data_IF_298463427258
#
_entry.id   IF_298463427258
#
_cell.length_a   1.000
_cell.length_b   1.000
_cell.length_c   1.000
_cell.angle_alpha   90.00
_cell.angle_beta   90.00
_cell.angle_gamma   90.00
#
_symmetry.space_group_name_H-M   'P 1'
#
loop_
_entity.id
_entity.type
_entity.pdbx_description
1 polymer ?
#
# COMPACT_ATOMS: atom_id res chain seq x y z
N UNK A 1 -17.13 6.84 38.84
CA UNK A 1 -17.97 7.28 39.95
C UNK A 1 -16.72 6.64 41.18
N UNK A 2 -16.29 7.23 42.04
CA UNK A 2 -15.74 6.76 43.20
C UNK A 2 -16.20 5.61 44.00
N UNK A 3 -15.34 4.32 43.53
CA UNK A 3 -15.53 3.14 44.42
C UNK A 3 -16.10 2.19 43.79
N UNK A 4 -16.41 2.32 42.20
CA UNK A 4 -16.97 1.20 41.42
C UNK A 4 -16.68 1.10 40.18
N UNK A 5 -15.70 2.46 39.40
CA UNK A 5 -15.28 2.76 38.41
C UNK A 5 -16.23 3.05 37.42
N UNK A 6 -17.64 2.78 37.45
CA UNK A 6 -18.64 3.37 36.65
C UNK A 6 -18.25 4.84 36.13
N UNK A 7 -18.52 4.70 34.75
CA UNK A 7 -18.34 5.86 33.63
C UNK A 7 -19.59 6.41 33.56
N UNK A 8 -19.76 7.81 33.60
CA UNK A 8 -21.39 8.53 32.69
C UNK A 8 -20.66 10.04 32.28
N UNK A 9 -21.45 9.91 31.05
CA UNK A 9 -21.55 11.07 30.01
C UNK A 9 -23.14 11.91 31.01
N UNK A 10 -22.39 13.63 31.31
CA UNK A 10 -23.98 13.98 31.74
C UNK A 10 -24.31 14.98 30.24
N UNK A 11 -25.33 14.73 30.01
CA UNK A 11 -26.09 15.39 29.16
C UNK A 11 -27.57 15.75 29.74
N UNK A 12 -27.69 17.54 29.21
CA UNK A 12 -29.59 17.55 29.44
C UNK A 12 -29.85 17.48 30.87
N UNK A 13 -28.60 17.47 32.42
CA UNK A 13 -29.31 16.88 33.59
C UNK A 13 -29.86 15.29 33.43
N UNK A 14 -29.33 14.36 32.63
CA UNK A 14 -29.26 13.37 32.92
C UNK A 14 -27.69 12.60 32.26
N UNK A 15 -27.47 11.47 33.34
CA UNK A 15 -26.40 10.85 33.18
C UNK A 15 -26.87 9.31 32.61
N UNK A 16 -25.95 9.71 31.42
CA UNK A 16 -25.77 8.23 30.75
C UNK A 16 -24.72 7.06 30.89
N UNK A 17 -25.10 6.12 31.27
CA UNK A 17 -23.55 5.04 31.15
C UNK A 17 -23.27 5.18 29.99
N UNK A 18 -21.68 5.37 29.93
CA UNK A 18 -20.95 5.22 28.50
C UNK A 18 -20.46 4.22 28.62
N UNK A 19 -20.25 3.48 27.45
CA UNK A 19 -19.05 1.88 26.94
C UNK A 19 -17.55 2.43 27.50
N UNK A 20 -16.82 3.78 26.71
CA UNK A 20 -15.92 4.05 26.66
C UNK A 20 -15.39 5.31 26.78
N UNK A 21 -14.63 5.88 27.06
CA UNK A 21 -13.83 7.02 26.96
C UNK A 21 -14.29 7.64 25.54
N UNK A 22 -13.76 7.15 24.75
CA UNK A 22 -13.84 7.33 23.38
C UNK A 22 -14.61 8.07 22.99
N UNK A 23 -16.26 7.04 23.38
CA UNK A 23 -17.83 7.81 23.23
C UNK A 23 -17.58 9.31 23.91
N UNK A 24 -17.14 9.39 25.13
CA UNK A 24 -16.84 10.74 25.85
C UNK A 24 -16.14 11.37 24.96
N UNK A 25 -15.23 11.38 24.43
CA UNK A 25 -14.74 11.98 23.51
C UNK A 25 -14.89 12.65 22.40
N UNK A 26 -16.01 11.52 21.71
CA UNK A 26 -16.71 12.25 20.54
C UNK A 26 -18.28 12.73 20.54
N UNK A 27 -18.49 13.20 22.22
CA UNK A 27 -19.54 13.73 22.50
C UNK A 27 -19.41 15.00 23.31
N UNK A 28 -17.94 15.22 23.33
CA UNK A 28 -17.40 16.35 23.74
C UNK A 28 -17.00 17.39 22.33
N UNK A 29 -17.84 18.58 22.24
CA UNK A 29 -17.44 19.16 21.07
C UNK A 29 -16.17 20.02 20.68
N UNK A 30 -15.49 20.46 21.79
CA UNK A 30 -14.19 21.08 21.54
C UNK A 30 -12.98 20.22 22.09
N UNK A 31 -13.17 18.78 22.15
CA UNK A 31 -12.09 18.15 22.92
C UNK A 31 -11.61 18.37 24.50
N UNK A 32 -12.56 18.82 24.67
CA UNK A 32 -12.28 19.23 26.23
C UNK A 32 -13.00 18.94 26.97
N UNK A 33 -12.49 17.18 27.36
CA UNK A 33 -13.24 16.34 28.22
C UNK A 33 -13.11 16.80 29.18
N UNK A 34 -13.90 16.96 31.00
CA UNK A 34 -13.81 17.12 32.20
C UNK A 34 -14.28 16.21 32.68
N UNK A 35 -13.60 15.46 33.33
CA UNK A 35 -13.63 14.17 34.30
C UNK A 35 -13.75 14.79 35.74
N UNK A 36 -15.14 14.67 36.33
CA UNK A 36 -15.11 15.07 37.71
C UNK A 36 -15.39 13.46 38.65
N UNK A 37 -14.79 13.49 39.61
CA UNK A 37 -15.16 11.87 40.52
C UNK A 37 -16.07 12.69 41.20
N UNK A 38 -17.24 11.95 41.22
CA UNK A 38 -18.53 11.68 42.42
C UNK A 38 -18.81 10.40 43.32
N UNK A 39 -19.14 10.98 44.29
CA UNK A 39 -20.02 9.79 44.99
C UNK A 39 -21.28 9.29 44.73
N UNK A 40 -21.89 8.30 45.07
CA UNK A 40 -23.05 7.46 44.93
C UNK A 40 -23.37 8.74 45.36
N UNK A 41 -24.08 8.99 46.20
CA UNK A 41 -24.96 9.59 47.07
C UNK A 41 -24.80 11.13 46.52
N UNK A 42 -24.04 11.69 45.82
CA UNK A 42 -23.93 12.69 45.05
C UNK A 42 -24.84 13.28 43.78
N UNK A 43 -24.81 11.98 43.07
CA UNK A 43 -25.56 11.17 42.17
C UNK A 43 -26.30 10.49 42.29
N UNK A 44 -27.23 10.35 43.68
CA UNK A 44 -28.64 9.43 43.93
C UNK A 44 -29.99 10.26 43.28
N UNK A 45 -30.07 11.37 42.98
CA UNK A 45 -31.36 12.53 42.52
C UNK A 45 -31.20 12.79 40.91
N UNK A 46 -30.22 12.29 40.24
CA UNK A 46 -29.75 12.38 38.80
C UNK A 46 -30.29 11.02 38.37
N UNK A 47 -31.24 11.91 37.27
CA UNK A 47 -31.85 10.87 36.39
C UNK A 47 -30.84 9.99 35.65
N UNK A 48 -31.11 8.76 35.38
CA UNK A 48 -30.18 7.73 34.84
C UNK A 48 -31.24 7.59 33.06
N UNK A 49 -29.99 7.74 32.23
CA UNK A 49 -30.58 7.77 30.88
C UNK A 49 -29.94 6.10 30.42
N UNK A 50 -30.53 5.59 29.01
CA UNK A 50 -29.74 4.46 28.29
C UNK A 50 -28.01 4.89 28.44
N UNK A 51 -27.40 3.65 28.70
CA UNK A 51 -26.12 3.68 27.99
C UNK A 51 -26.13 3.75 26.52
N UNK A 52 -25.45 4.56 26.31
CA UNK A 52 -24.54 5.17 24.66
C UNK A 52 -22.91 5.20 24.60
N UNK A 53 -22.91 4.73 23.10
CA UNK A 53 -21.44 4.52 22.72
C UNK A 53 -21.48 3.72 21.94
N UNK A 54 -20.25 3.38 22.01
CA UNK A 54 -19.16 2.36 20.73
C UNK A 54 -18.90 1.00 21.57
N UNK A 55 -19.37 -0.03 21.54
CA UNK A 55 -19.03 -0.89 22.00
C UNK A 55 -17.67 -1.50 21.40
N UNK A 56 -17.16 -1.49 20.39
CA UNK A 56 -16.11 -2.35 19.71
C UNK A 56 -15.23 -1.44 19.29
N UNK A 57 -15.32 -0.13 20.09
CA UNK A 57 -13.72 1.02 20.01
C UNK A 57 -12.82 0.56 21.15
N UNK A 58 -11.92 1.11 20.87
CA UNK A 58 -10.97 1.27 22.38
C UNK A 58 -11.53 2.02 23.72
N UNK A 59 -11.18 1.57 24.71
CA UNK A 59 -11.68 2.47 25.70
C UNK A 59 -11.09 3.76 25.69
N UNK A 60 -10.18 4.35 25.36
CA UNK A 60 -9.43 5.49 24.57
C UNK A 60 -8.64 5.14 23.81
N UNK A 61 -9.04 6.11 22.61
CA UNK A 61 -7.62 5.87 21.37
C UNK A 61 -5.95 6.46 21.81
N UNK A 62 -5.22 6.03 20.88
CA UNK A 62 -3.80 6.78 21.14
C UNK A 62 -3.43 7.75 20.29
N UNK A 63 -2.63 8.21 21.50
CA UNK A 63 -1.95 9.72 21.10
C UNK A 63 -1.61 9.86 19.11
N UNK A 64 -1.46 10.84 19.06
CA UNK A 64 -1.09 10.85 17.62
C UNK A 64 1.04 10.60 17.18
N UNK A 65 1.32 10.98 18.78
CA UNK A 65 2.69 9.70 18.64
C UNK A 65 2.87 8.51 18.92
N UNK A 66 1.49 7.45 19.61
CA UNK A 66 1.62 6.55 19.54
C UNK A 66 0.46 5.71 18.15
N UNK A 67 0.36 6.65 16.77
CA UNK A 67 0.29 5.48 16.18
C UNK A 67 1.01 4.61 15.39
N UNK A 68 0.43 4.21 14.55
CA UNK A 68 1.25 2.46 14.05
C UNK A 68 1.65 3.18 12.96
N UNK A 69 3.04 2.73 12.08
CA UNK A 69 3.88 3.40 10.53
C UNK A 69 4.01 2.19 10.19
N UNK A 70 4.15 0.98 10.65
CA UNK A 70 5.24 0.04 9.92
C UNK A 70 3.61 -0.91 10.06
N UNK A 71 3.68 -1.81 8.35
CA UNK A 71 2.39 -2.79 8.29
C UNK A 71 3.46 -3.79 7.37
N UNK A 72 3.08 -4.80 7.88
CA UNK A 72 3.04 -6.05 7.53
C UNK A 72 2.65 -7.18 6.76
N UNK A 73 2.21 -7.74 5.50
CA UNK A 73 1.18 -8.83 5.04
C UNK A 73 2.08 -9.55 4.28
N UNK A 74 1.72 -11.04 4.92
CA UNK A 74 2.55 -11.63 4.39
C UNK A 74 1.10 -12.61 4.40
N UNK A 75 1.58 -13.37 2.81
CA UNK A 75 0.99 -14.14 1.97
C UNK A 75 1.53 -15.68 2.45
N UNK A 76 0.20 -16.19 3.03
CA UNK A 76 1.31 -17.66 3.34
C UNK A 76 -0.08 -19.00 2.74
N UNK A 77 0.45 -20.26 2.74
CA UNK A 77 -0.57 -21.00 2.45
C UNK A 77 -2.01 -21.37 3.23
N UNK A 78 -2.22 -20.52 4.32
CA UNK A 78 -3.68 -20.62 4.76
C UNK A 78 -4.09 -19.32 4.79
N UNK A 79 -3.99 -18.17 3.53
CA UNK A 79 -4.06 -17.16 3.51
C UNK A 79 -2.95 -16.10 3.97
N UNK A 80 -3.70 -15.04 3.88
CA UNK A 80 -2.61 -13.65 4.34
C UNK A 80 -2.89 -13.46 6.06
N UNK A 81 -1.96 -13.19 6.82
CA UNK A 81 -1.77 -12.07 7.70
C UNK A 81 -1.30 -10.90 7.90
N UNK A 82 -1.65 -9.91 8.57
CA UNK A 82 -1.35 -8.51 8.74
C UNK A 82 -1.01 -7.94 9.96
N UNK A 83 0.28 -7.44 10.14
CA UNK A 83 0.92 -6.99 11.68
C UNK A 83 0.55 -5.29 11.20
N UNK A 84 0.32 -4.79 12.36
CA UNK A 84 0.34 -3.27 12.13
C UNK A 84 0.71 -3.05 13.57
N UNK A 85 2.32 -1.72 13.50
CA UNK A 85 2.86 -1.73 14.57
C UNK A 85 3.60 -0.49 14.81
N UNK A 86 3.73 0.09 15.93
CA UNK A 86 4.76 1.47 15.62
C UNK A 86 6.44 0.89 15.09
N UNK A 87 6.55 -0.17 15.63
CA UNK A 87 7.91 -0.72 15.31
C UNK A 87 7.57 -2.07 14.88
N UNK A 88 8.19 -2.71 13.70
CA UNK A 88 8.24 -4.51 13.89
C UNK A 88 9.44 -4.41 13.83
N UNK A 89 9.62 -5.58 15.64
CA UNK A 89 11.30 -5.95 15.68
C UNK A 89 11.86 -6.87 14.56
N UNK A 90 13.05 -6.97 14.35
CA UNK A 90 13.17 -7.71 13.58
C UNK A 90 13.67 -8.59 14.16
N UNK A 91 14.00 -9.36 15.39
CA UNK A 91 13.94 -10.72 16.09
C UNK A 91 12.78 -11.54 15.75
N UNK A 92 11.47 -10.30 15.91
CA UNK A 92 10.24 -11.45 15.68
C UNK A 92 9.79 -11.01 14.18
N UNK A 93 10.06 -10.37 13.51
CA UNK A 93 10.15 -10.31 11.92
C UNK A 93 11.32 -10.25 11.34
N UNK A 94 12.03 -11.37 11.06
CA UNK A 94 13.09 -11.39 10.59
C UNK A 94 13.08 -10.86 8.87
N UNK A 95 12.38 -9.92 8.19
CA UNK A 95 12.26 -9.48 6.92
C UNK A 95 13.33 -9.68 6.20
N UNK A 96 13.53 -10.02 5.13
CA UNK A 96 14.56 -9.59 3.95
C UNK A 96 14.11 -8.59 2.54
N UNK A 97 14.99 -7.79 2.46
CA UNK A 97 14.40 -7.29 0.82
C UNK A 97 14.40 -9.09 -0.10
N UNK A 98 13.00 -8.62 -1.15
CA UNK A 98 12.99 -9.46 -1.92
C UNK A 98 13.28 -9.48 -2.99
N UNK A 99 13.96 -9.77 -4.11
CA UNK A 99 13.95 -9.74 -5.38
C UNK A 99 12.64 -9.07 -6.20
N UNK A 100 12.09 -8.22 -7.23
CA UNK A 100 11.10 -8.30 -7.57
C UNK A 100 10.59 -9.80 -8.08
N UNK A 101 9.66 -10.05 -7.69
CA UNK A 101 8.59 -11.38 -8.56
C UNK A 101 7.75 -11.44 -9.24
N UNK A 102 7.48 -12.31 -9.67
CA UNK A 102 6.41 -12.70 -10.84
C UNK A 102 4.89 -13.40 -9.60
N UNK A 103 4.05 -12.82 -9.78
CA UNK A 103 3.13 -13.87 -9.05
C UNK A 103 2.24 -14.65 -10.15
N UNK A 104 1.20 -14.89 -9.47
CA UNK A 104 -0.19 -15.01 -10.20
C UNK A 104 -1.20 -15.28 -8.68
N UNK A 105 -2.20 -14.69 -9.65
CA UNK A 105 -3.63 -13.92 -9.08
C UNK A 105 -4.29 -15.43 -8.61
N UNK A 106 -4.67 -15.66 -7.54
CA UNK A 106 -5.64 -17.28 -7.35
C UNK A 106 -6.50 -17.09 -8.06
N UNK A 107 -7.86 -18.22 -8.94
CA UNK A 107 -8.91 -18.02 -8.58
C UNK A 107 -8.80 -17.51 -10.23
N UNK A 108 -8.23 -16.44 -10.75
CA UNK A 108 -8.42 -16.08 -12.10
C UNK A 108 -7.11 -16.19 -13.18
N UNK A 109 -6.01 -17.10 -12.39
CA UNK A 109 -4.74 -16.92 -12.96
C UNK A 109 -3.77 -15.70 -14.08
N UNK A 110 -4.58 -14.82 -13.89
CA UNK A 110 -3.66 -13.52 -14.16
C UNK A 110 -2.49 -13.35 -13.63
N UNK A 111 -1.63 -13.05 -14.58
CA UNK A 111 -0.03 -13.13 -13.93
C UNK A 111 0.56 -11.52 -13.70
N UNK A 112 1.09 -11.34 -13.03
CA UNK A 112 1.44 -9.67 -12.31
C UNK A 112 2.76 -10.02 -11.88
N UNK A 113 3.76 -8.63 -12.44
CA UNK A 113 5.24 -8.47 -12.02
C UNK A 113 4.94 -7.59 -10.95
N UNK A 114 5.52 -7.62 -9.82
CA UNK A 114 6.05 -7.20 -8.20
C UNK A 114 7.01 -6.52 -8.31
N UNK A 115 7.15 -5.70 -9.15
CA UNK A 115 8.73 -4.66 -8.43
C UNK A 115 8.65 -4.12 -7.79
N UNK A 116 9.86 -4.41 -6.96
CA UNK A 116 10.21 -3.96 -5.40
C UNK A 116 10.62 -2.89 -5.23
N UNK A 117 11.54 -2.26 -6.21
CA UNK A 117 12.09 -0.74 -6.49
C UNK A 117 11.00 0.25 -6.44
N UNK A 118 10.03 0.14 -7.53
CA UNK A 118 8.77 0.59 -7.52
C UNK A 118 7.40 0.61 -6.56
N UNK A 119 7.58 -0.26 -6.02
CA UNK A 119 6.36 -0.51 -4.73
C UNK A 119 5.43 -0.99 -5.88
N UNK A 120 5.11 -1.84 -6.79
CA UNK A 120 4.25 -1.28 -8.05
C UNK A 120 3.87 -3.34 -8.39
N UNK A 121 2.62 -3.28 -8.59
CA UNK A 121 2.25 -4.58 -9.34
C UNK A 121 1.91 -4.08 -10.84
N UNK A 122 2.64 -4.59 -12.19
CA UNK A 122 2.42 -4.87 -13.34
C UNK A 122 1.30 -6.12 -14.02
N UNK A 123 0.42 -5.71 -14.36
CA UNK A 123 -0.40 -6.94 -14.95
C UNK A 123 0.46 -6.98 -16.70
N UNK A 124 0.41 -8.69 -16.52
CA UNK A 124 1.13 -9.08 -17.83
C UNK A 124 0.20 -9.02 -18.60
N UNK A 125 0.16 -8.66 -19.83
CA UNK A 125 -1.09 -8.88 -21.03
C UNK A 125 -0.75 -10.56 -21.56
N UNK A 126 -1.98 -11.03 -21.69
CA UNK A 126 -1.40 -12.69 -22.14
C UNK A 126 -0.96 -12.86 -23.66
N UNK A 127 -0.80 -11.54 -24.60
CA UNK A 127 -0.28 -11.42 -25.68
C UNK A 127 0.66 -11.35 -25.62
N UNK A 128 1.41 -10.98 -24.60
CA UNK A 128 3.03 -10.72 -24.03
C UNK A 128 3.65 -12.17 -24.25
N UNK A 129 2.84 -13.66 -23.41
CA UNK A 129 2.75 -15.05 -23.93
C UNK A 129 3.10 -15.63 -25.29
N UNK A 130 2.28 -14.85 -25.68
CA UNK A 130 2.95 -15.02 -27.44
C UNK A 130 4.33 -14.71 -27.98
N UNK A 131 5.05 -13.73 -26.99
CA UNK A 131 6.35 -13.63 -27.17
C UNK A 131 6.83 -14.39 -26.48
N UNK A 132 6.76 -15.79 -26.13
CA UNK A 132 7.48 -17.03 -25.40
C UNK A 132 8.21 -16.81 -25.16
N UNK A 133 9.75 -16.83 -25.85
CA UNK A 133 10.64 -15.84 -25.81
C UNK A 133 11.11 -15.02 -24.62
N UNK A 134 9.59 -13.54 -24.82
CA UNK A 134 9.87 -12.80 -23.82
C UNK A 134 10.32 -12.98 -22.56
N UNK A 135 9.29 -13.91 -21.78
CA UNK A 135 9.01 -14.63 -20.37
C UNK A 135 10.06 -15.46 -20.42
N UNK A 136 10.67 -16.11 -20.99
CA UNK A 136 11.70 -17.16 -21.23
C UNK A 136 13.32 -16.57 -21.40
N UNK A 137 13.34 -15.13 -21.53
CA UNK A 137 14.27 -14.62 -21.85
C UNK A 137 14.79 -13.71 -20.31
N UNK A 138 13.69 -13.78 -19.68
CA UNK A 138 13.67 -13.46 -18.18
C UNK A 138 14.23 -14.61 -17.65
N UNK A 139 15.22 -15.36 -18.49
CA UNK A 139 15.44 -16.82 -17.90
C UNK A 139 15.66 -17.30 -16.63
N UNK A 140 15.33 -16.34 -15.90
CA UNK A 140 15.98 -17.16 -14.38
C UNK A 140 14.83 -16.35 -13.34
N UNK A 141 13.73 -16.07 -13.92
CA UNK A 141 12.56 -16.15 -13.58
C UNK A 141 11.72 -17.48 -13.10
N UNK A 142 11.61 -17.79 -12.13
CA UNK A 142 11.29 -19.08 -11.49
C UNK A 142 10.28 -19.70 -12.42
N UNK A 143 10.17 -21.04 -12.68
CA UNK A 143 9.89 -21.71 -13.96
C UNK A 143 8.07 -21.25 -14.00
N UNK A 144 7.80 -20.95 -12.55
CA UNK A 144 6.48 -21.04 -12.12
C UNK A 144 6.48 -19.52 -11.06
N UNK A 145 5.11 -18.58 -11.75
CA UNK A 145 5.06 -18.15 -10.83
C UNK A 145 3.96 -18.45 -9.69
N UNK A 146 5.17 -17.28 -8.36
CA UNK A 146 4.16 -17.59 -6.71
C UNK A 146 2.55 -17.33 -7.38
N UNK A 147 1.65 -18.03 -6.39
CA UNK A 147 0.52 -18.30 -6.96
C UNK A 147 0.44 -17.27 -5.06
N UNK A 148 -0.44 -16.18 -5.58
CA UNK A 148 -0.96 -15.35 -4.30
C UNK A 148 -2.43 -14.64 -4.32
N UNK A 149 -3.13 -14.63 -2.79
CA UNK A 149 -4.41 -14.03 -3.31
C UNK A 149 -4.66 -12.60 -3.48
N UNK A 150 -5.64 -12.54 -4.41
CA UNK A 150 -6.05 -11.30 -5.27
C UNK A 150 -6.08 -9.82 -4.08
N UNK A 151 -6.41 -10.36 -3.13
CA UNK A 151 -6.41 -9.58 -1.62
C UNK A 151 -5.28 -8.46 -1.11
N UNK A 152 -4.21 -9.74 -1.15
CA UNK A 152 -3.02 -9.60 -1.21
C UNK A 152 -2.20 -8.50 -2.06
N UNK A 153 -2.38 -9.15 -3.47
CA UNK A 153 -1.90 -8.45 -4.21
C UNK A 153 -1.99 -6.88 -4.78
N UNK A 154 -3.53 -6.75 -4.48
CA UNK A 154 -3.97 -5.29 -4.62
C UNK A 154 -3.31 -4.12 -3.29
N UNK A 155 -2.60 -4.69 -2.44
CA UNK A 155 -1.85 -4.02 -1.24
C UNK A 155 -0.61 -3.08 -1.78
N UNK A 156 -0.29 -3.61 -3.55
CA UNK A 156 0.46 -3.16 -4.53
C UNK A 156 -0.26 -1.97 -5.71
N UNK A 157 -0.38 -0.86 -5.81
CA UNK A 157 -0.12 0.06 -6.73
C UNK A 157 -0.40 -0.35 -8.03
N UNK A 158 -1.05 -0.46 -8.88
CA UNK A 158 -1.17 -0.70 -10.76
C UNK A 158 -0.34 -0.13 -10.92
N UNK A 159 0.95 0.08 -11.76
CA UNK A 159 1.81 0.35 -13.09
C UNK A 159 0.78 -0.09 -14.14
N UNK A 160 1.24 0.37 -15.27
CA UNK A 160 0.69 0.50 -16.82
C UNK A 160 1.08 -1.18 -16.94
N UNK A 161 -0.03 -1.53 -17.60
CA UNK A 161 0.32 -3.01 -17.98
C UNK A 161 1.30 -3.71 -18.89
N UNK A 162 1.95 -4.20 -18.73
CA UNK A 162 2.89 -4.74 -19.35
C UNK A 162 2.48 -5.48 -20.84
N UNK A 163 2.96 -4.96 -22.01
CA UNK A 163 1.95 -5.13 -23.36
C UNK A 163 2.92 -4.57 -24.34
N UNK A 164 3.28 -5.33 -25.47
CA UNK A 164 3.41 -5.44 -26.34
C UNK A 164 3.39 -3.66 -27.30
N UNK A 165 4.16 -3.11 -27.32
CA UNK A 165 3.81 -2.14 -28.13
C UNK A 165 4.29 -1.68 -29.49
N UNK A 166 3.81 -0.43 -30.70
CA UNK A 166 4.27 -0.08 -31.38
C UNK A 166 4.90 0.72 -32.32
N UNK A 167 6.08 1.36 -32.84
CA UNK A 167 6.24 2.13 -33.08
C UNK A 167 5.28 2.62 -34.02
N UNK A 168 4.15 2.31 -34.80
CA UNK A 168 2.86 2.87 -35.20
C UNK A 168 1.97 3.34 -34.33
N UNK A 169 2.25 3.25 -32.70
CA UNK A 169 1.73 3.32 -32.02
C UNK A 169 1.93 5.55 -31.60
N UNK A 170 3.46 5.87 -32.30
CA UNK A 170 3.59 7.32 -31.77
C UNK A 170 3.11 8.31 -32.68
N UNK A 171 2.53 9.01 -31.99
CA UNK A 171 2.25 10.07 -32.97
C UNK A 171 3.25 10.53 -33.97
N UNK A 172 3.30 11.01 -35.38
CA UNK A 172 4.28 11.45 -36.33
C UNK A 172 5.29 10.36 -36.49
N UNK A 173 5.27 9.39 -35.83
CA UNK A 173 6.59 8.02 -36.41
C UNK A 173 7.01 8.36 -37.89
N UNK A 174 8.57 8.01 -38.50
CA UNK A 174 8.56 8.20 -39.33
C UNK A 174 8.85 9.83 -39.83
N UNK A 175 8.48 11.02 -39.20
CA UNK A 175 8.81 11.64 -40.06
C UNK A 175 10.32 12.31 -39.00
N UNK A 176 10.87 12.96 -40.26
CA UNK A 176 11.85 13.41 -39.69
C UNK A 176 12.15 14.43 -38.41
N UNK A 177 13.43 14.13 -37.27
CA UNK A 177 13.19 15.38 -36.44
C UNK A 177 14.42 16.27 -36.68
N UNK A 178 13.76 17.04 -36.69
CA UNK A 178 15.12 18.44 -37.27
C UNK A 178 15.54 19.47 -36.37
N UNK A 179 14.95 19.33 -35.05
CA UNK A 179 15.06 20.20 -33.72
C UNK A 179 15.73 19.78 -32.55
N UNK A 180 15.87 18.64 -33.07
CA UNK A 180 17.17 18.11 -31.74
C UNK A 180 18.04 18.32 -31.75
N UNK A 181 18.44 19.05 -30.39
CA UNK A 181 19.29 19.45 -30.10
C UNK A 181 20.84 18.45 -29.81
N UNK A 182 22.10 19.63 -30.25
CA UNK A 182 23.36 19.32 -30.70
C UNK A 182 23.04 18.93 -32.35
N UNK A 183 23.95 18.16 -32.02
CA UNK A 183 24.95 17.83 -33.32
C UNK A 183 23.74 16.17 -34.13
N UNK A 184 22.94 15.80 -33.21
CA UNK A 184 21.54 14.52 -33.54
C UNK A 184 20.68 15.28 -34.52
N UNK A 185 20.67 16.67 -34.60
CA UNK A 185 20.00 17.17 -35.87
C UNK A 185 20.47 16.89 -37.00
N UNK A 186 21.43 16.54 -37.04
CA UNK A 186 21.97 16.38 -38.65
C UNK A 186 22.01 14.87 -39.22
N UNK A 187 21.79 14.29 -38.52
CA UNK A 187 22.01 12.93 -38.36
C UNK A 187 20.54 11.74 -39.00
N UNK A 188 20.04 12.17 -39.36
CA UNK A 188 18.56 11.99 -40.26
C UNK A 188 18.16 11.00 -38.96
N UNK A 189 17.59 11.71 -38.21
CA UNK A 189 16.66 11.00 -37.17
C UNK A 189 15.17 11.03 -37.38
N UNK A 190 14.75 9.72 -37.04
CA UNK A 190 13.10 10.26 -36.89
C UNK A 190 12.23 9.87 -36.05
N UNK A 191 11.20 10.32 -35.79
CA UNK A 191 10.76 10.29 -34.82
C UNK A 191 10.23 8.77 -34.26
N UNK A 192 10.02 8.02 -33.24
CA UNK A 192 9.87 6.51 -33.13
C UNK A 192 11.33 5.75 -33.43
N UNK A 193 12.45 6.95 -33.44
CA UNK A 193 13.76 6.06 -33.62
C UNK A 193 14.41 5.92 -32.14
N UNK A 194 14.93 4.78 -31.81
CA UNK A 194 15.75 4.33 -30.58
C UNK A 194 17.58 5.04 -31.26
N UNK A 195 17.66 6.17 -30.05
CA UNK A 195 19.53 6.37 -29.98
C UNK A 195 19.82 5.79 -28.58
N UNK A 196 20.87 4.91 -29.20
CA UNK A 196 21.59 4.10 -27.85
C UNK A 196 22.71 5.52 -27.97
N UNK A 197 23.34 5.95 -26.47
CA UNK A 197 24.30 6.50 -26.03
C UNK A 197 25.58 5.38 -25.65
N UNK A 198 26.96 5.31 -26.36
CA UNK A 198 27.64 4.21 -26.14
C UNK A 198 28.71 5.41 -25.41
N UNK A 199 29.72 4.31 -24.96
CA UNK A 199 31.13 4.90 -24.14
C UNK A 199 31.83 4.06 -24.96
N UNK A 200 33.29 4.49 -24.90
CA UNK A 200 34.36 4.40 -25.71
C UNK A 200 34.63 3.04 -25.93
N UNK A 201 34.15 2.41 -25.06
CA UNK A 201 33.97 0.49 -25.53
C UNK A 201 33.07 -0.02 -26.25
N UNK A 202 32.36 1.13 -27.12
CA UNK A 202 31.09 0.21 -27.53
C UNK A 202 30.01 0.11 -27.02
N UNK A 203 29.84 0.37 -25.62
CA UNK A 203 28.84 -0.66 -24.46
C UNK A 203 28.05 0.76 -24.42
N UNK A 204 26.14 0.04 -24.52
CA UNK A 204 25.14 1.15 -24.43
C UNK A 204 25.15 1.38 -22.98
N UNK A 205 24.79 2.73 -22.62
CA UNK A 205 25.22 3.37 -21.30
C UNK A 205 23.69 3.51 -21.07
N UNK A 206 22.67 4.35 -21.98
CA UNK A 206 21.63 4.93 -21.77
C UNK A 206 20.78 4.66 -23.42
N UNK A 207 19.44 4.74 -23.34
CA UNK A 207 18.41 4.45 -24.45
C UNK A 207 17.98 5.60 -24.62
N UNK A 208 17.59 6.18 -25.60
CA UNK A 208 16.46 7.57 -25.64
C UNK A 208 15.57 6.91 -26.75
N UNK A 209 14.36 7.32 -26.37
CA UNK A 209 13.18 7.22 -27.49
C UNK A 209 13.02 8.88 -28.48
N UNK A 210 12.50 8.98 -29.30
CA UNK A 210 12.83 10.27 -29.66
C UNK A 210 11.12 10.25 -30.29
N UNK A 211 10.46 10.83 -29.21
CA UNK A 211 9.29 11.35 -29.04
C UNK A 211 8.30 12.27 -30.00
N UNK A 212 9.09 13.18 -30.50
CA UNK A 212 8.63 14.40 -31.37
C UNK A 212 10.13 15.13 -32.05
N UNK A 213 9.58 16.43 -32.59
CA UNK A 213 10.88 16.65 -33.40
C UNK A 213 11.88 17.39 -33.10
N UNK A 214 11.84 17.40 -31.59
CA UNK A 214 12.61 18.10 -30.41
C UNK A 214 13.39 17.41 -29.17
N UNK A 215 12.17 16.55 -29.10
CA UNK A 215 12.44 16.02 -27.78
C UNK A 215 13.05 14.61 -27.77
N UNK A 216 13.39 14.20 -26.41
CA UNK A 216 13.83 12.71 -26.24
C UNK A 216 13.30 12.67 -25.06
N UNK A 217 13.07 11.20 -24.48
CA UNK A 217 12.77 10.61 -23.62
C UNK A 217 13.72 9.35 -23.20
N UNK A 218 13.47 9.10 -21.87
CA UNK A 218 14.94 8.08 -21.39
C UNK A 218 13.79 7.00 -21.70
N UNK A 219 14.45 5.69 -22.65
CA UNK A 219 13.97 4.35 -22.80
C UNK A 219 14.26 3.36 -21.98
N UNK A 220 13.46 3.13 -20.91
CA UNK A 220 13.94 1.74 -19.85
C UNK A 220 13.76 0.89 -21.12
N UNK A 221 14.54 -0.37 -20.49
CA UNK A 221 15.29 -1.58 -21.03
C UNK A 221 14.12 -2.93 -21.49
N UNK A 222 12.55 -2.63 -20.35
CA UNK A 222 11.31 -3.41 -20.76
C UNK A 222 10.41 -2.48 -21.56
N UNK A 223 10.40 -1.52 -21.95
CA UNK A 223 9.74 -0.62 -22.98
C UNK A 223 10.71 -0.99 -24.33
N UNK A 224 12.14 -1.06 -24.14
CA UNK A 224 12.85 -1.24 -25.61
C UNK A 224 12.84 -2.48 -26.09
N UNK A 225 12.11 -3.73 -24.89
CA UNK A 225 12.00 -5.02 -25.58
C UNK A 225 10.44 -5.16 -26.25
N UNK A 226 9.55 -4.49 -25.10
CA UNK A 226 7.94 -4.75 -25.73
C UNK A 226 8.10 -3.87 -26.91
N UNK A 227 9.07 -2.99 -27.82
CA UNK A 227 8.60 -2.25 -28.82
C UNK A 227 8.95 -2.47 -30.14
N UNK A 228 7.66 -2.63 -30.98
CA UNK A 228 7.40 -3.50 -31.86
C UNK A 228 7.70 -3.20 -33.29
N UNK A 229 8.05 -2.92 -34.27
CA UNK A 229 7.95 -2.34 -36.02
C UNK A 229 9.04 -1.25 -35.71
N UNK A 230 9.85 -1.30 -34.77
CA UNK A 230 11.06 -0.17 -34.79
C UNK A 230 11.87 -0.03 -35.94
N UNK A 231 12.66 1.04 -36.49
CA UNK A 231 13.97 1.27 -37.23
C UNK A 231 15.06 0.44 -36.25
N UNK A 232 15.95 0.20 -37.33
CA UNK A 232 17.16 -0.12 -36.20
C UNK A 232 17.34 1.20 -35.18
N UNK A 233 17.84 0.54 -33.96
CA UNK A 233 18.56 1.84 -33.33
C UNK A 233 19.39 2.61 -33.74
N UNK A 234 20.04 3.51 -34.01
CA UNK A 234 21.48 4.03 -34.20
C UNK A 234 21.93 4.73 -32.63
N UNK A 235 23.24 4.31 -32.88
CA UNK A 235 24.53 4.54 -31.63
C UNK A 235 25.39 5.76 -32.26
N UNK A 236 24.89 6.17 -30.75
CA UNK A 236 25.80 7.45 -31.30
C UNK A 236 26.96 7.47 -30.05
N UNK A 237 28.05 8.03 -30.11
CA UNK A 237 29.09 8.48 -28.50
C UNK A 237 28.11 9.42 -27.93
N UNK A 238 29.34 9.29 -26.36
CA UNK A 238 28.38 10.03 -25.58
C UNK A 238 28.59 11.61 -25.51
N UNK A 239 29.46 12.24 -26.13
CA UNK A 239 29.24 13.35 -26.84
C UNK A 239 28.32 14.00 -27.28
N UNK A 240 27.96 13.58 -28.32
CA UNK A 240 26.54 13.92 -28.98
C UNK A 240 25.22 13.84 -28.22
N UNK A 241 25.52 13.31 -26.80
CA UNK A 241 24.25 13.85 -25.61
C UNK A 241 24.58 14.62 -24.99
N UNK A 242 25.58 15.48 -24.81
CA UNK A 242 26.12 16.73 -23.97
C UNK A 242 24.90 18.06 -23.93
N UNK A 243 24.34 17.93 -25.05
CA UNK A 243 23.13 19.20 -24.48
C UNK A 243 21.50 18.28 -24.93
N UNK A 244 21.52 17.18 -24.75
CA UNK A 244 20.55 16.75 -24.38
C UNK A 244 20.06 16.60 -23.01
N UNK A 245 18.59 17.05 -22.50
CA UNK A 245 17.71 17.23 -21.79
C UNK A 245 16.58 16.46 -21.58
N UNK A 246 16.61 14.83 -21.52
CA UNK A 246 15.26 14.42 -21.25
C UNK A 246 14.63 14.87 -20.72
N UNK A 247 12.86 14.92 -21.63
CA UNK A 247 11.89 15.10 -21.42
C UNK A 247 11.30 14.37 -20.42
N UNK A 248 10.04 14.73 -19.61
CA UNK A 248 9.21 13.79 -18.80
C UNK A 248 7.96 13.49 -19.78
N UNK A 249 8.12 12.57 -20.68
CA UNK A 249 6.81 12.46 -21.18
C UNK A 249 6.51 11.30 -21.31
N UNK A 250 4.66 11.16 -21.09
CA UNK A 250 3.86 10.00 -20.83
C UNK A 250 3.88 9.09 -22.22
N UNK A 251 4.63 8.26 -22.40
CA UNK A 251 4.14 7.19 -23.26
C UNK A 251 4.44 5.68 -22.84
N UNK A 252 4.11 4.78 -23.48
CA UNK A 252 3.52 3.52 -23.49
C UNK A 252 4.76 2.95 -22.24
N UNK A 253 4.71 2.97 -21.22
CA UNK A 253 5.88 2.06 -20.65
C UNK A 253 6.54 2.91 -20.04
N UNK A 254 6.59 4.34 -19.70
CA UNK A 254 7.43 5.02 -18.90
C UNK A 254 7.42 4.76 -17.64
N UNK A 255 6.51 3.89 -16.70
CA UNK A 255 6.27 3.48 -15.89
C UNK A 255 6.73 2.33 -15.14
N UNK A 256 7.31 1.50 -16.54
CA UNK A 256 7.61 -0.13 -16.71
C UNK A 256 9.15 -0.25 -15.69
N UNK A 257 8.86 -1.45 -14.82
CA UNK A 257 10.48 -1.55 -14.50
C UNK A 257 11.46 -1.78 -15.59
N UNK A 258 12.46 -1.79 -15.15
CA UNK A 258 14.00 -2.28 -15.59
C UNK A 258 14.17 -3.28 -15.98
N UNK A 259 15.10 -4.07 -17.29
CA UNK A 259 14.79 -5.46 -17.07
C UNK A 259 15.83 -6.21 -15.64
N UNK A 260 17.01 -5.42 -15.41
CA UNK A 260 17.48 -5.58 -14.63
C UNK A 260 16.70 -5.83 -12.78
N UNK A 261 15.31 -5.64 -13.09
CA UNK A 261 14.80 -5.65 -12.06
C UNK A 261 13.92 -6.98 -11.94
N UNK A 262 13.96 -7.95 -13.27
CA UNK A 262 13.51 -9.04 -13.48
C UNK A 262 14.04 -10.51 -12.48
N UNK A 263 14.80 -9.98 -11.58
CA UNK A 263 16.11 -11.28 -11.43
C UNK A 263 15.10 -12.51 -10.74
N UNK A 264 15.78 -13.51 -10.89
CA UNK A 264 15.00 -14.77 -10.10
C UNK A 264 15.07 -14.49 -8.54
N UNK A 265 14.15 -14.83 -7.61
CA UNK A 265 14.10 -14.68 -6.22
C UNK A 265 15.41 -16.03 -6.20
N UNK A 266 16.45 -16.10 -5.65
CA UNK A 266 17.38 -17.29 -5.02
C UNK A 266 16.92 -17.99 -4.04
N UNK A 267 15.70 -17.32 -3.28
CA UNK A 267 14.80 -17.52 -2.22
C UNK A 267 13.18 -18.61 -2.31
N UNK A 268 13.43 -18.75 -3.38
CA UNK A 268 11.87 -19.30 -4.11
C UNK A 268 12.55 -20.65 -4.68
N UNK A 269 12.42 -21.45 -3.92
CA UNK A 269 12.75 -23.25 -4.11
C UNK A 269 11.23 -23.81 -3.46
N UNK A 270 10.69 -24.44 -4.56
CA UNK A 270 9.27 -25.24 -4.21
C UNK A 270 9.54 -26.82 -3.68
N UNK A 271 11.10 -26.95 -3.40
CA UNK A 271 11.17 -28.47 -3.67
C UNK A 271 12.17 -28.68 -1.93
N UNK A 272 12.14 -26.83 -1.24
CA UNK A 272 12.57 -26.90 0.32
C UNK A 272 11.64 -26.90 1.25
N UNK A 273 12.03 -27.89 2.66
CA UNK A 273 11.56 -28.89 2.85
C UNK A 273 10.72 -27.46 3.48
N UNK A 274 9.02 -27.57 4.45
CA UNK A 274 8.60 -26.41 5.39
C UNK A 274 9.19 -25.84 5.82
N UNK A 275 10.42 -25.98 6.54
CA UNK A 275 11.27 -25.46 7.73
C UNK A 275 12.16 -24.51 6.79
N UNK A 276 12.18 -24.26 5.90
CA UNK A 276 13.20 -23.52 4.40
C UNK A 276 12.32 -22.51 3.80
N UNK A 277 10.96 -22.89 3.81
CA UNK A 277 10.47 -21.97 3.10
C UNK A 277 10.38 -20.35 3.55
N UNK A 278 10.14 -19.72 2.41
CA UNK A 278 9.82 -18.34 2.39
C UNK A 278 9.08 -17.57 1.85
N UNK A 279 8.13 -16.84 2.73
CA UNK A 279 6.55 -16.29 2.56
C UNK A 279 7.16 -14.61 1.64
N UNK A 280 6.41 -14.23 0.33
CA UNK A 280 6.18 -13.12 0.28
C UNK A 280 5.43 -12.26 1.01
N UNK A 281 5.77 -10.94 1.24
CA UNK A 281 5.29 -10.18 1.71
C UNK A 281 4.95 -8.63 1.76
N UNK A 282 4.10 -8.02 1.86
CA UNK A 282 3.93 -6.65 1.23
C UNK A 282 4.20 -5.24 2.73
N UNK A 283 5.22 -4.99 2.61
CA UNK A 283 5.34 -3.93 3.67
C UNK A 283 5.19 -2.69 3.12
N UNK A 284 4.46 -1.93 4.24
CA UNK A 284 4.38 -0.77 4.04
C UNK A 284 4.70 0.07 5.50
N UNK A 285 5.66 1.74 5.12
CA UNK A 285 6.36 2.71 5.87
C UNK A 285 5.22 3.58 5.79
N UNK A 286 4.42 4.21 6.79
CA UNK A 286 4.26 5.47 6.57
C UNK A 286 4.55 6.60 7.93
N UNK A 287 6.13 6.22 7.72
CA UNK A 287 6.28 7.34 8.88
C UNK A 287 6.25 8.88 7.91
N UNK A 288 6.65 8.76 6.82
CA UNK A 288 6.00 10.35 5.86
C UNK A 288 4.37 9.78 5.78
N UNK A 289 3.46 10.00 5.90
CA UNK A 289 2.25 10.16 6.14
C UNK A 289 1.89 10.58 4.24
N UNK A 290 2.46 11.60 4.27
CA UNK A 290 1.94 12.16 2.76
C UNK A 290 2.61 10.99 1.55
N UNK A 291 3.66 10.74 1.88
CA UNK A 291 4.40 9.64 1.09
C UNK A 291 4.72 7.89 1.34
N UNK A 292 3.30 6.78 1.86
CA UNK A 292 3.87 5.99 2.49
C UNK A 292 4.51 4.97 1.34
N UNK A 293 5.70 4.27 1.96
CA UNK A 293 6.94 3.45 1.23
C UNK A 293 6.55 2.51 0.75
N UNK A 294 6.33 1.49 -0.40
CA UNK A 294 5.97 0.46 -0.25
C UNK A 294 6.85 -0.58 -0.74
N UNK A 295 7.12 -1.70 0.02
CA UNK A 295 8.70 -3.23 -0.46
C UNK A 295 8.12 -4.01 -0.52
N UNK A 296 8.51 -4.64 -1.67
CA UNK A 296 8.38 -6.03 -1.62
C UNK A 296 9.24 -6.94 -0.84
N UNK A 297 9.06 -7.95 0.59
CA UNK A 297 9.71 -8.36 1.28
C UNK A 297 9.56 -9.64 1.38
N UNK A 298 10.72 -10.58 2.19
CA UNK A 298 10.61 -11.99 2.21
C UNK A 298 10.39 -12.18 4.28
N UNK A 299 9.77 -13.66 3.99
CA UNK A 299 10.11 -13.40 5.83
C UNK A 299 10.24 -15.59 5.72
N UNK A 300 10.82 -16.10 6.75
CA UNK A 300 10.53 -17.25 6.81
C UNK A 300 9.30 -17.77 7.19
N UNK A 301 8.54 -18.88 6.32
CA UNK A 301 7.15 -19.09 6.83
C UNK A 301 6.95 -19.74 8.42
N UNK A 302 7.93 -20.61 8.78
CA UNK A 302 7.80 -20.38 10.00
C UNK A 302 7.49 -19.50 11.29
N UNK A 303 8.04 -18.39 11.03
CA UNK A 303 8.23 -17.25 11.66
C UNK A 303 7.23 -16.39 11.27
N UNK A 304 6.65 -16.57 10.05
CA UNK A 304 5.18 -15.93 9.88
C UNK A 304 4.11 -16.66 10.55
N UNK A 305 4.20 -17.84 10.49
CA UNK A 305 3.25 -18.40 10.81
C UNK A 305 3.21 -18.37 12.76
N UNK A 306 4.19 -18.32 13.50
CA UNK A 306 4.49 -18.47 15.01
C UNK A 306 3.94 -16.94 15.29
N UNK A 307 4.22 -16.03 14.81
CA UNK A 307 4.15 -14.31 14.76
C UNK A 307 2.48 -14.30 14.92
N UNK A 308 1.90 -15.25 13.76
CA UNK A 308 0.49 -14.87 13.91
C UNK A 308 -0.40 -15.68 15.07
N UNK A 309 0.51 -16.93 15.37
CA UNK A 309 -0.82 -17.36 16.40
C UNK A 309 -0.25 -17.06 17.86
N UNK A 310 0.84 -16.41 18.10
CA UNK A 310 1.19 -15.48 19.38
C UNK A 310 0.00 -14.73 19.31
N UNK A 311 -0.33 -13.88 18.24
CA UNK A 311 -1.53 -12.73 18.02
C UNK A 311 -2.47 -13.41 18.23
N UNK A 312 -3.35 -14.45 18.09
CA UNK A 312 -4.61 -15.26 18.65
C UNK A 312 -4.53 -15.45 19.92
N UNK A 313 -3.59 -15.72 20.59
CA UNK A 313 -3.25 -16.37 22.27
C UNK A 313 -3.75 -14.89 22.58
N UNK A 314 -3.04 -13.23 22.22
CA UNK A 314 -3.49 -12.39 22.81
C UNK A 314 -4.96 -11.84 22.34
N UNK A 315 -5.70 -12.14 21.37
CA UNK A 315 -7.00 -11.19 21.30
C UNK A 315 -7.80 -12.55 20.77
N UNK A 316 -7.84 -13.81 21.53
CA UNK A 316 -9.44 -14.51 21.73
C UNK A 316 -10.21 -14.51 22.80
N UNK A 317 -11.52 -13.14 22.14
CA UNK A 317 -12.74 -13.75 22.46
C UNK A 317 -13.31 -14.89 20.87
N UNK A 318 -13.75 -16.12 21.08
CA UNK A 318 -14.51 -16.66 19.86
C UNK A 318 -15.15 -15.74 19.42
N UNK A 319 -14.60 -15.46 18.25
CA UNK A 319 -15.56 -14.60 17.35
C UNK A 319 -15.83 -15.62 15.94
N UNK A 320 -16.64 -15.79 14.76
CA UNK A 320 -16.42 -16.77 13.56
C UNK A 320 -15.47 -15.80 13.20
N UNK A 321 -14.28 -17.71 12.45
CA UNK A 321 -13.18 -17.07 11.79
C UNK A 321 -13.52 -16.47 10.37
N UNK A 322 -13.20 -15.41 10.46
CA UNK A 322 -13.06 -14.10 9.29
C UNK A 322 -11.46 -15.26 8.58
N UNK A 323 -11.78 -14.92 7.79
CA UNK A 323 -10.55 -15.06 6.74
C UNK A 323 -9.52 -13.86 6.65
N UNK A 324 -9.60 -13.16 7.81
CA UNK A 324 -8.70 -11.83 7.07
C UNK A 324 -8.39 -11.88 9.18
N UNK A 325 -6.76 -11.94 8.93
CA UNK A 325 -5.94 -12.48 10.40
C UNK A 325 -4.99 -10.71 10.33
N UNK A 326 -5.84 -10.13 11.21
CA UNK A 326 -5.24 -8.84 11.32
C UNK A 326 -4.44 -8.90 13.11
N UNK A 327 -3.25 -8.31 13.28
CA UNK A 327 -3.05 -7.97 14.49
C UNK A 327 -2.23 -7.08 14.77
N UNK A 328 -3.00 -5.63 15.56
CA UNK A 328 -2.29 -4.63 15.59
C UNK A 328 -1.61 -4.56 17.46
N UNK A 329 -0.70 -4.03 17.73
CA UNK A 329 -0.01 -3.61 18.63
C UNK A 329 -0.26 -3.58 19.95
N UNK A 330 -0.92 -3.66 20.87
CA UNK A 330 -1.96 -2.92 21.95
C UNK A 330 -1.68 -1.52 22.35
N UNK A 331 -2.79 -0.76 22.67
CA UNK A 331 -2.68 0.32 23.04
C UNK A 331 -2.08 1.02 21.82
N UNK A 332 -1.82 0.87 20.59
CA UNK A 332 -1.79 1.82 19.65
C UNK A 332 -2.91 1.53 18.86
N UNK A 333 -2.59 2.10 17.31
CA UNK A 333 -3.65 2.00 16.18
C UNK A 333 -3.08 2.60 14.94
N UNK A 334 -4.20 3.18 13.48
CA UNK A 334 -3.37 3.88 12.86
C UNK A 334 -4.71 4.46 11.86
N UNK A 335 -4.19 5.81 11.90
CA UNK A 335 -5.09 6.95 11.51
C UNK A 335 -4.81 6.90 10.10
N UNK A 336 -5.94 6.50 8.93
CA UNK A 336 -5.60 6.15 7.33
C UNK A 336 -6.09 7.41 6.60
N UNK A 337 -5.72 7.74 5.85
CA UNK A 337 -6.72 8.72 4.49
C UNK A 337 -6.85 7.52 3.50
N UNK A 338 -7.54 6.99 3.38
CA UNK A 338 -7.67 6.17 1.90
C UNK A 338 -7.63 6.34 0.47
N UNK A 339 -7.10 6.28 -0.37
CA UNK A 339 -7.40 7.07 -1.64
C UNK A 339 -7.64 5.55 -2.36
N UNK A 340 -8.09 6.35 -3.96
CA UNK A 340 -8.61 5.27 -5.10
C UNK A 340 -7.57 4.37 -5.85
N UNK A 341 -6.40 5.02 -5.25
CA UNK A 341 -5.20 4.41 -6.02
C UNK A 341 -3.87 5.71 -6.58
N UNK A 342 -3.03 5.54 -6.93
CA UNK A 342 -2.19 6.50 -7.68
C UNK A 342 -2.02 7.76 -7.22
N UNK A 343 -2.40 8.53 -5.78
CA UNK A 343 -1.80 9.44 -5.40
C UNK A 343 -2.94 10.67 -5.22
N UNK A 344 -4.47 9.94 -5.81
CA UNK A 344 -5.83 11.36 -5.85
C UNK A 344 -6.45 11.80 -4.41
N UNK A 345 -7.02 12.29 -4.03
CA UNK A 345 -7.37 12.84 -2.89
C UNK A 345 -8.05 11.93 -2.24
N UNK A 346 -7.80 11.81 -1.02
CA UNK A 346 -8.74 11.20 0.23
C UNK A 346 -10.11 10.69 0.21
N UNK A 347 -10.43 10.12 -0.70
CA UNK A 347 -11.82 9.15 -0.49
C UNK A 347 -12.49 9.31 0.88
N UNK A 348 -11.83 8.56 1.92
CA UNK A 348 -12.62 8.64 3.19
C UNK A 348 -11.59 8.45 4.75
N UNK A 349 -11.78 9.03 5.33
CA UNK A 349 -10.64 8.70 7.09
C UNK A 349 -11.09 7.39 7.79
N UNK A 350 -10.38 6.93 8.16
CA UNK A 350 -10.51 5.35 8.83
C UNK A 350 -9.17 5.60 10.12
N UNK A 351 -10.02 4.73 11.16
CA UNK A 351 -9.11 4.37 12.13
C UNK A 351 -9.22 3.45 12.33
N UNK A 352 -7.71 2.25 12.52
CA UNK A 352 -7.64 0.92 12.57
C UNK A 352 -7.72 1.07 14.67
N UNK A 353 -8.07 -0.04 14.77
CA UNK A 353 -8.39 0.27 16.24
C UNK A 353 -7.52 -1.17 16.65
N UNK A 354 -6.61 -1.11 17.72
CA UNK A 354 -5.69 -2.34 18.72
C UNK A 354 -6.75 -3.45 18.70
N UNK A 355 -8.20 -3.31 18.29
CA UNK A 355 -9.09 -4.28 18.54
C UNK A 355 -9.63 -5.03 17.05
N UNK A 356 -8.52 -4.88 16.49
CA UNK A 356 -8.20 -5.32 15.17
C UNK A 356 -9.94 -4.83 13.91
N UNK A 357 -10.05 -3.73 14.16
CA UNK A 357 -11.05 -3.00 13.80
C UNK A 357 -10.67 -1.59 12.84
N UNK A 358 -11.49 -1.82 11.54
CA UNK A 358 -11.30 0.05 11.05
C UNK A 358 -12.84 0.21 11.13
N UNK A 359 -12.70 1.65 11.49
CA UNK A 359 -13.70 2.63 11.84
C UNK A 359 -13.75 3.73 11.08
N UNK A 360 -14.66 3.85 10.17
CA UNK A 360 -15.43 5.27 9.75
C UNK A 360 -15.09 6.19 10.68
N UNK A 361 -14.78 7.40 10.37
CA UNK A 361 -14.27 8.55 10.85
C UNK A 361 -15.77 9.62 10.87
N UNK A 362 -16.65 9.21 10.30
CA UNK A 362 -18.27 9.32 9.50
C UNK A 362 -17.88 10.44 8.48
N UNK A 363 -19.21 11.35 8.22
CA UNK A 363 -19.50 12.73 6.94
C UNK A 363 -18.83 13.47 6.98
N UNK A 364 -17.97 13.56 8.35
CA UNK A 364 -17.55 14.82 8.77
C UNK A 364 -16.23 14.53 9.27
N UNK A 365 -15.10 13.89 9.03
CA UNK A 365 -13.95 13.28 9.55
C UNK A 365 -13.34 13.91 10.27
N UNK A 366 -13.26 16.16 10.15
CA UNK A 366 -12.30 16.57 10.69
C UNK A 366 -13.21 16.47 12.14
N UNK A 367 -14.48 16.77 12.22
CA UNK A 367 -15.12 16.81 13.59
C UNK A 367 -14.70 15.62 14.28
N UNK A 368 -14.98 14.35 14.02
CA UNK A 368 -14.40 13.12 14.77
C UNK A 368 -12.88 12.70 15.10
N UNK A 369 -11.79 13.19 14.06
CA UNK A 369 -10.51 13.81 14.48
C UNK A 369 -9.94 14.31 15.73
N UNK A 370 -10.98 15.66 15.27
CA UNK A 370 -10.04 17.45 16.13
C UNK A 370 -11.11 16.62 17.57
N UNK A 371 -12.48 15.79 18.03
CA UNK A 371 -12.78 15.45 19.04
C UNK A 371 -11.71 14.23 19.77
N UNK A 372 -11.54 13.42 18.43
CA UNK A 372 -10.38 12.33 19.44
C UNK A 372 -8.95 12.78 19.60
N UNK A 373 -8.57 14.07 19.36
CA UNK A 373 -7.33 14.36 19.47
C UNK A 373 -6.36 14.55 18.25
N UNK A 374 -6.69 14.29 17.13
CA UNK A 374 -5.99 14.06 15.96
C UNK A 374 -6.04 14.77 15.00
N UNK A 375 -5.41 15.10 13.78
CA UNK A 375 -5.66 15.74 12.65
C UNK A 375 -5.57 15.49 11.38
N UNK A 376 -5.78 15.73 10.39
CA UNK A 376 -5.75 15.23 9.38
C UNK A 376 -4.27 15.14 8.46
N UNK A 377 -3.41 16.05 9.20
CA UNK A 377 -1.50 15.67 8.96
C UNK A 377 -1.47 14.74 9.12
N UNK A 378 -1.94 13.73 10.76
CA UNK A 378 -1.67 12.44 10.96
C UNK A 378 -1.92 11.30 10.36
N UNK A 379 -3.29 11.65 9.72
CA UNK A 379 -3.54 10.15 9.01
C UNK A 379 -2.56 10.15 7.42
N UNK A 380 -2.36 8.72 7.58
CA UNK A 380 -1.22 8.28 6.18
C UNK A 380 -2.26 8.33 5.04
N UNK A 381 -1.76 8.44 3.67
CA UNK A 381 -2.08 8.51 2.67
C UNK A 381 -2.00 7.06 1.87
N UNK A 382 -2.81 6.09 1.55
CA UNK A 382 -2.76 4.95 1.92
C UNK A 382 -3.76 4.30 0.40
N UNK A 383 -3.33 3.47 -0.11
CA UNK A 383 -4.56 3.02 -1.30
C UNK A 383 -5.30 2.19 -0.14
N UNK A 384 -6.51 2.16 -0.52
CA UNK A 384 -7.73 1.32 -0.23
C UNK A 384 -7.47 0.38 0.24
N UNK A 385 -6.76 -0.41 -0.50
CA UNK A 385 -7.10 -1.98 -0.32
C UNK A 385 -6.09 -2.56 1.33
N UNK A 386 -4.98 -1.69 1.50
CA UNK A 386 -4.64 -1.49 2.54
C UNK A 386 -5.90 -1.80 4.46
N UNK A 387 -6.73 -0.57 4.00
CA UNK A 387 -8.14 -0.53 4.81
C UNK A 387 -8.78 -1.60 4.57
N UNK A 388 -9.30 -2.64 3.41
CA UNK A 388 -9.76 -3.17 3.26
C UNK A 388 -9.42 -4.89 3.65
N UNK A 389 -7.90 -4.68 4.05
CA UNK A 389 -7.72 -6.01 4.84
C UNK A 389 -8.13 -5.93 6.49
N UNK A 390 -8.60 -5.15 6.76
CA UNK A 390 -9.62 -4.60 7.94
C UNK A 390 -10.72 -4.93 8.14
N UNK A 391 -11.37 -5.99 8.95
CA UNK A 391 -12.81 -5.82 9.22
C UNK A 391 -13.57 -4.58 9.82
N UNK A 392 -14.38 -4.15 9.34
CA UNK A 392 -15.29 -2.84 9.12
C UNK A 392 -15.62 -3.23 10.72
N UNK A 393 -15.59 -1.96 11.29
CA UNK A 393 -16.23 -1.67 13.28
C UNK A 393 -17.45 -0.49 12.95
N UNK A 394 -17.83 -0.13 14.39
CA UNK A 394 -18.67 0.90 14.34
C UNK A 394 -18.38 2.28 13.83
N UNK A 395 -18.94 2.79 12.82
CA UNK A 395 -18.39 4.50 13.11
C UNK A 395 -17.98 5.06 13.96
N UNK A 396 -17.10 5.58 14.18
CA UNK A 396 -16.32 6.54 14.94
C UNK A 396 -16.92 7.72 14.80
N UNK A 397 -18.24 8.60 15.00
CA UNK A 397 -18.97 9.75 14.96
C UNK A 397 -19.30 10.57 15.97
N UNK A 398 -19.68 11.86 16.10
CA UNK A 398 -20.60 11.99 17.59
C UNK A 398 -21.82 11.77 17.23
N UNK A 399 -22.40 11.58 16.03
CA UNK A 399 -23.90 11.10 15.85
C UNK A 399 -24.09 9.56 16.09
N UNK A 400 -22.86 8.49 15.98
CA UNK A 400 -22.71 7.49 15.99
C UNK A 400 -22.83 7.17 17.83
N UNK A 401 -21.85 8.06 18.36
CA UNK A 401 -21.65 7.79 19.73
C UNK A 401 -22.55 8.29 20.82
N UNK A 402 -23.90 9.45 20.29
CA UNK A 402 -24.91 9.75 20.65
C UNK A 402 -26.04 8.54 20.76
N UNK A 403 -25.54 7.24 20.08
CA UNK A 403 -26.78 6.20 19.91
C UNK A 403 -26.61 5.17 21.20
N UNK A 404 -27.81 4.93 21.35
CA UNK A 404 -28.10 4.00 22.68
C UNK A 404 -27.70 2.70 22.19
N UNK A 405 -26.79 1.94 23.03
CA UNK A 405 -26.43 0.74 22.64
C UNK A 405 -27.71 -0.08 22.92
N UNK A 406 -27.98 -0.78 22.12
CA UNK A 406 -29.61 -1.42 21.87
C UNK A 406 -29.05 -2.80 23.29
N UNK A 407 -29.46 -3.28 23.80
CA UNK A 407 -29.68 -4.56 24.49
C UNK A 407 -30.68 -5.17 23.15
N UNK A 408 -30.11 -5.86 22.69
CA UNK A 408 -30.42 -7.04 21.66
C UNK A 408 -30.88 -8.26 22.09
#
# INVERSE_FOLDING_TARGET
>A
MKGTGARYFWANGVLHPIANVTTARLLSPDSKLTTVQASAASLENIPRGAQIGLPDVPDDVPLPDMLSKQWLSCDMESGYHTWIAKDLPADNFPVKQATSALVQASGSGDKYFVDRKKGKKYYIDSSVSRLGDWALSFQNLASYPITVEPEWLDLFPSGTPLRPWSYNDIENAGQPATNLPGDLKNEGITIGMVLDQVDSAGQVKNSYLVIDDSNLVVFNSTAARLYQDAPPSKKFPTEMFKYVEPVRAVFVGDDWPDVEDFEAPEWFDESRDAASRTVLCAKMDTTDHAKPQFDLVTMPEKRAIEASYDAESLQSPKGPSTTRNVTVAGGSGALLALTSGGGGEAASYVFVSDLGFRHSLGDVPAVSMNALGWSASEAASVPRAWGELIQPGSEMSPKAAATSVGIK
#
